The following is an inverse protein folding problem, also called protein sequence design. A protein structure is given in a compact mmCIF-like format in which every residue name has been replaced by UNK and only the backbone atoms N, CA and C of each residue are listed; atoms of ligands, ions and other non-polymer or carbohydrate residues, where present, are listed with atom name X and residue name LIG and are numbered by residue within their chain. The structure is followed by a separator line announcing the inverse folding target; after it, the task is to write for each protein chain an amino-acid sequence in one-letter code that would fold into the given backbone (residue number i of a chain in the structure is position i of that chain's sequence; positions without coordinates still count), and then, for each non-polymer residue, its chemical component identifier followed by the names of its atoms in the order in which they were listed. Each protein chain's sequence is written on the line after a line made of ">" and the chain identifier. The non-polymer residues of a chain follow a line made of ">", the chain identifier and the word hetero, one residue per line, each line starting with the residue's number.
data_IF_114241891734
#
_entry.id   IF_114241891734
#
_cell.length_a   1.000
_cell.length_b   1.000
_cell.length_c   1.000
_cell.angle_alpha   90.00
_cell.angle_beta   90.00
_cell.angle_gamma   90.00
#
_symmetry.space_group_name_H-M   'P 1'
#
loop_
_entity.id
_entity.type
_entity.pdbx_description
1 polymer ?
#
# COMPACT_ATOMS: atom_id res chain seq x y z
N UNK A 1 1.52 31.39 -47.70
CA UNK A 1 0.07 30.91 -47.90
C UNK A 1 -0.33 30.31 -46.67
N UNK A 2 -1.13 31.06 -45.39
CA UNK A 2 -0.75 31.22 -44.22
C UNK A 2 -2.37 30.96 -43.53
N UNK A 3 -3.30 30.28 -43.83
CA UNK A 3 -4.63 30.14 -42.81
C UNK A 3 -4.94 28.57 -42.79
N UNK A 4 -4.51 28.25 -41.73
CA UNK A 4 -4.99 27.17 -40.99
C UNK A 4 -4.28 26.52 -39.70
N UNK A 5 -5.31 27.97 -39.25
CA UNK A 5 -5.37 28.16 -37.37
C UNK A 5 -6.74 28.41 -36.92
N UNK A 6 -7.71 28.37 -38.03
CA UNK A 6 -9.18 28.59 -36.97
C UNK A 6 -9.50 27.38 -37.69
N UNK A 7 -10.42 26.08 -36.42
CA UNK A 7 -11.01 25.59 -36.28
C UNK A 7 -11.04 24.26 -35.21
N UNK A 8 -10.26 24.59 -34.35
CA UNK A 8 -10.74 24.10 -32.83
C UNK A 8 -12.07 25.04 -32.32
N UNK A 9 -13.28 24.93 -32.65
CA UNK A 9 -14.50 25.17 -31.62
C UNK A 9 -14.35 25.35 -30.64
N UNK A 10 -14.76 26.77 -29.88
CA UNK A 10 -14.28 27.06 -28.22
C UNK A 10 -15.02 26.17 -27.59
N UNK A 11 -15.83 25.29 -28.27
CA UNK A 11 -16.08 24.16 -27.26
C UNK A 11 -14.94 23.08 -26.80
N UNK A 12 -14.24 22.97 -27.81
CA UNK A 12 -13.16 21.33 -27.71
C UNK A 12 -12.44 22.38 -26.79
N UNK A 13 -11.65 23.62 -26.92
CA UNK A 13 -10.77 24.19 -25.82
C UNK A 13 -11.10 23.98 -24.54
N UNK A 14 -12.51 23.95 -24.22
CA UNK A 14 -12.69 24.37 -23.11
C UNK A 14 -13.06 22.64 -22.60
N UNK A 15 -13.30 21.90 -23.76
CA UNK A 15 -13.80 19.92 -22.99
C UNK A 15 -12.32 20.12 -22.72
N UNK A 16 -10.97 19.98 -23.36
CA UNK A 16 -10.22 19.76 -22.86
C UNK A 16 -9.16 20.21 -22.17
N UNK A 17 -9.36 21.55 -21.40
CA UNK A 17 -9.05 22.07 -20.23
C UNK A 17 -9.82 21.77 -19.11
N UNK A 18 -11.19 21.38 -19.30
CA UNK A 18 -11.62 20.49 -18.00
C UNK A 18 -11.33 18.73 -18.06
N UNK A 19 -10.97 18.44 -18.97
CA UNK A 19 -10.48 16.97 -19.44
C UNK A 19 -9.13 16.94 -18.17
N UNK A 20 -8.09 18.35 -18.64
CA UNK A 20 -7.00 17.99 -18.22
C UNK A 20 -6.77 18.33 -16.29
N UNK A 21 -7.81 19.20 -16.39
CA UNK A 21 -8.30 19.56 -14.59
C UNK A 21 -8.16 18.31 -13.92
N UNK A 22 -9.30 17.37 -14.45
CA UNK A 22 -10.29 16.70 -13.65
C UNK A 22 -8.76 15.32 -14.02
N UNK A 23 -8.40 14.92 -14.96
CA UNK A 23 -6.86 14.27 -14.64
C UNK A 23 -5.78 15.09 -13.44
N UNK A 24 -5.82 15.81 -13.74
CA UNK A 24 -4.93 16.62 -12.37
C UNK A 24 -5.38 16.21 -11.04
N UNK A 25 -6.40 16.65 -11.19
CA UNK A 25 -7.13 15.94 -9.77
C UNK A 25 -7.06 14.48 -8.75
N UNK A 26 -7.01 13.75 -10.52
CA UNK A 26 -7.33 12.22 -9.74
C UNK A 26 -6.41 11.67 -9.84
N UNK A 27 -4.76 12.38 -10.60
CA UNK A 27 -3.19 12.11 -10.35
C UNK A 27 -3.35 12.20 -9.14
N UNK A 28 -3.40 13.17 -8.35
CA UNK A 28 -3.12 13.81 -6.71
C UNK A 28 -3.94 12.59 -5.59
N UNK A 29 -4.75 12.54 -6.14
CA UNK A 29 -6.04 11.82 -4.89
C UNK A 29 -4.99 10.12 -5.18
N UNK A 30 -5.22 10.01 -6.25
CA UNK A 30 -4.73 8.74 -6.25
C UNK A 30 -2.64 8.71 -5.66
N UNK A 31 -2.21 9.80 -5.85
CA UNK A 31 -0.92 9.64 -5.15
C UNK A 31 -0.94 9.81 -3.70
N UNK A 32 -2.02 10.48 -3.40
CA UNK A 32 -2.32 10.88 -1.92
C UNK A 32 -3.03 9.34 -1.12
N UNK A 33 -3.72 8.88 -1.75
CA UNK A 33 -4.07 7.46 -1.59
C UNK A 33 -3.22 6.31 -1.73
N UNK A 34 -2.45 6.30 -2.58
CA UNK A 34 -1.75 5.09 -2.76
C UNK A 34 -0.46 5.45 -1.54
N UNK A 35 -0.47 6.22 -0.56
CA UNK A 35 0.55 6.36 0.59
C UNK A 35 -0.13 5.72 1.37
N UNK A 36 -1.17 5.21 1.39
CA UNK A 36 -1.87 4.64 3.01
C UNK A 36 -2.63 3.18 2.49
N UNK A 37 -2.35 2.62 0.87
CA UNK A 37 -2.31 1.12 0.49
C UNK A 37 -1.04 0.45 0.87
N UNK A 38 -0.04 1.38 0.61
CA UNK A 38 1.07 0.62 1.36
C UNK A 38 1.43 0.00 2.53
N UNK A 39 0.56 0.94 3.45
CA UNK A 39 0.23 0.55 4.62
C UNK A 39 -0.69 -0.89 4.88
N UNK A 40 -1.62 -1.15 4.52
CA UNK A 40 -2.40 -2.05 4.33
C UNK A 40 -2.19 -3.42 4.02
N UNK A 41 -0.99 -3.36 3.10
CA UNK A 41 -0.67 -4.94 2.68
C UNK A 41 0.61 -5.09 3.34
N UNK A 42 1.56 -3.95 4.38
CA UNK A 42 2.64 -4.62 4.97
C UNK A 42 2.58 -5.62 6.35
N UNK A 43 3.31 -5.62 6.95
CA UNK A 43 3.07 -6.86 8.34
C UNK A 43 1.94 -6.62 9.56
N UNK A 44 1.95 -4.98 9.63
CA UNK A 44 0.68 -4.61 10.26
C UNK A 44 -0.65 -4.79 9.82
N UNK A 45 -0.92 -4.43 8.17
CA UNK A 45 -2.01 -5.18 7.44
C UNK A 45 -1.72 -6.30 7.56
N UNK A 46 -1.55 -7.56 7.78
CA UNK A 46 -2.03 -8.73 7.77
C UNK A 46 -1.75 -9.40 9.82
N UNK A 47 -2.16 -8.14 10.40
CA UNK A 47 -1.93 -8.20 11.71
C UNK A 47 -1.02 -9.12 12.64
N UNK A 48 -0.08 -8.59 11.94
CA UNK A 48 1.24 -9.19 12.25
C UNK A 48 2.23 -7.98 12.93
N UNK A 49 3.59 -8.26 13.79
CA UNK A 49 4.63 -7.74 14.23
C UNK A 49 5.62 -7.65 13.54
N UNK A 50 6.25 -6.84 13.59
CA UNK A 50 7.71 -6.37 12.91
C UNK A 50 8.88 -7.01 14.66
N UNK A 51 9.64 -7.84 14.06
CA UNK A 51 10.34 -8.24 15.17
C UNK A 51 11.71 -8.72 14.83
N UNK A 52 12.95 -8.96 15.11
CA UNK A 52 14.39 -9.12 15.12
C UNK A 52 14.12 -10.39 14.27
N UNK A 53 13.66 -11.97 15.27
CA UNK A 53 13.17 -13.02 14.89
C UNK A 53 11.92 -13.90 15.61
N UNK A 54 10.99 -14.12 14.57
CA UNK A 54 9.80 -14.96 15.61
C UNK A 54 10.62 -15.41 16.71
N UNK A 55 11.67 -16.13 17.08
CA UNK A 55 11.87 -16.78 18.03
C UNK A 55 12.06 -15.96 19.86
N UNK A 56 12.67 -14.65 19.16
CA UNK A 56 13.16 -13.90 20.19
C UNK A 56 11.71 -13.43 20.65
N UNK A 57 10.50 -13.26 19.54
CA UNK A 57 9.11 -12.51 19.77
C UNK A 57 8.29 -13.72 21.30
N UNK A 58 8.71 -15.05 20.69
CA UNK A 58 8.13 -16.10 21.35
C UNK A 58 8.77 -15.96 22.72
N UNK A 59 9.88 -15.91 23.30
CA UNK A 59 10.97 -15.95 24.37
C UNK A 59 9.83 -14.07 25.08
N UNK A 60 10.09 -13.50 24.86
CA UNK A 60 9.85 -11.91 25.23
C UNK A 60 7.87 -12.08 25.46
N UNK A 61 7.49 -12.30 24.43
CA UNK A 61 5.90 -12.21 24.64
C UNK A 61 5.10 -13.30 24.84
N UNK A 62 5.41 -14.76 24.86
CA UNK A 62 4.75 -16.22 24.75
C UNK A 62 4.13 -16.29 23.30
N UNK A 63 3.51 -16.89 23.45
CA UNK A 63 2.62 -17.77 22.37
C UNK A 63 3.12 -18.19 21.13
N UNK A 64 2.28 -18.34 20.12
CA UNK A 64 2.88 -19.42 18.84
C UNK A 64 3.24 -18.44 17.69
N UNK A 65 3.65 -17.75 17.16
CA UNK A 65 4.53 -17.00 15.99
C UNK A 65 4.88 -17.80 15.04
N UNK A 66 4.51 -17.19 13.63
CA UNK A 66 5.22 -17.98 12.65
C UNK A 66 5.39 -16.47 11.33
N UNK A 67 6.69 -16.96 10.83
CA UNK A 67 7.34 -16.17 9.77
C UNK A 67 6.46 -15.59 8.65
N UNK A 68 6.13 -14.42 8.54
CA UNK A 68 5.77 -14.24 7.47
C UNK A 68 6.36 -13.46 6.08
N UNK A 69 6.91 -14.40 5.22
CA UNK A 69 7.84 -13.88 4.58
C UNK A 69 7.92 -12.90 3.68
N UNK A 70 6.51 -12.96 3.14
CA UNK A 70 6.11 -12.13 1.89
C UNK A 70 5.99 -10.72 2.70
N UNK A 71 5.84 -10.50 4.02
CA UNK A 71 5.87 -8.76 4.75
C UNK A 71 7.19 -8.57 5.38
N UNK A 72 8.16 -9.76 5.38
CA UNK A 72 9.30 -9.56 5.99
C UNK A 72 9.85 -8.42 5.68
N UNK A 73 11.55 -8.01 6.18
CA UNK A 73 11.90 -6.67 5.83
C UNK A 73 11.49 -5.63 4.96
N UNK A 74 12.37 -4.30 4.62
CA UNK A 74 11.82 -3.24 3.87
C UNK A 74 10.22 -3.10 3.27
N UNK A 75 10.47 -4.33 2.21
CA UNK A 75 9.13 -3.82 1.06
C UNK A 75 8.03 -4.51 1.88
N UNK A 76 8.15 -5.37 3.18
CA UNK A 76 7.26 -6.26 3.44
C UNK A 76 6.37 -4.87 4.56
N UNK A 77 7.01 -4.04 5.14
CA UNK A 77 6.20 -2.79 6.21
C UNK A 77 7.57 -3.54 7.19
N UNK A 78 8.27 -3.92 7.29
CA UNK A 78 9.49 -4.15 8.31
C UNK A 78 10.33 -2.95 8.07
N UNK A 79 11.41 -3.09 9.55
CA UNK A 79 13.22 -2.72 9.07
C UNK A 79 13.62 -3.80 7.86
N UNK A 80 14.92 -3.24 8.08
CA UNK A 80 15.86 -4.31 6.83
C UNK A 80 16.14 -5.28 7.80
N UNK A 81 16.55 -5.56 8.68
CA UNK A 81 16.74 -6.51 9.82
C UNK A 81 15.53 -7.18 10.41
N UNK A 82 14.47 -6.74 10.19
CA UNK A 82 13.01 -7.35 10.95
C UNK A 82 12.06 -8.63 9.94
N UNK A 83 11.87 -9.29 10.42
CA UNK A 83 10.52 -10.11 10.40
C UNK A 83 9.52 -9.92 10.65
N UNK A 84 8.49 -9.91 10.00
CA UNK A 84 6.94 -10.70 10.00
C UNK A 84 6.58 -11.52 11.35
N UNK A 85 6.25 -11.65 12.46
CA UNK A 85 5.42 -12.65 12.84
C UNK A 85 4.22 -12.24 13.09
N UNK A 86 3.36 -13.57 12.77
CA UNK A 86 1.94 -13.17 12.85
C UNK A 86 1.89 -14.39 14.39
N UNK A 87 0.71 -14.12 14.76
CA UNK A 87 0.18 -14.70 16.08
C UNK A 87 -0.67 -15.93 15.25
N UNK A 88 0.05 -17.09 15.66
CA UNK A 88 -1.24 -18.19 15.85
C UNK A 88 -2.36 -18.16 16.61
N UNK A 89 -3.09 -17.68 16.58
CA UNK A 89 -4.30 -18.24 17.55
C UNK A 89 -4.40 -19.66 17.25
N UNK A 90 -4.41 -20.88 18.25
CA UNK A 90 -4.96 -21.75 17.88
C UNK A 90 -6.55 -21.27 18.14
N UNK A 91 -7.04 -21.72 16.94
CA UNK A 91 -8.46 -22.09 17.11
C UNK A 91 -8.12 -23.22 17.56
N UNK A 92 -9.16 -23.32 18.98
CA UNK A 92 -10.02 -24.28 19.27
C UNK A 92 -10.86 -25.21 18.17
N UNK A 93 -10.26 -25.95 17.60
CA UNK A 93 -11.31 -27.06 17.19
C UNK A 93 -11.31 -27.76 18.10
N UNK A 94 -13.14 -27.27 18.41
CA UNK A 94 -13.77 -28.16 19.56
C UNK A 94 -14.30 -29.38 18.48
N UNK A 95 -13.81 -30.70 18.75
CA UNK A 95 -13.88 -32.08 18.31
C UNK A 95 -14.49 -32.45 19.57
#
# INVERSE_FOLDING_TARGET
>A
MDKKAQGLSMNVIIIAAIALLVLIILAVLILRAGKGVTEGTGCRGVGGICYSSCTDLIEDRGGMWVKNLPNSGKNGGCSIDQVCCVELLETPEDY
#
